data_IF_382391057150
#
_entry.id   IF_382391057150
#
_cell.length_a   1.000
_cell.length_b   1.000
_cell.length_c   1.000
_cell.angle_alpha   90.00
_cell.angle_beta   90.00
_cell.angle_gamma   90.00
#
_symmetry.space_group_name_H-M   'P 1'
#
loop_
_entity.id
_entity.type
_entity.pdbx_description
1 polymer ?
#
# COMPACT_ATOMS: atom_id res chain seq x y z
N UNK A 1 29.76 -33.58 30.45
CA UNK A 1 28.49 -34.62 30.64
C UNK A 1 26.93 -34.42 30.51
N UNK A 2 26.62 -33.41 30.87
CA UNK A 2 25.34 -32.47 31.09
C UNK A 2 24.86 -32.15 29.90
N UNK A 3 25.65 -31.76 29.18
CA UNK A 3 25.29 -31.35 27.66
C UNK A 3 24.60 -32.75 26.85
N UNK A 4 25.89 -33.26 27.12
CA UNK A 4 25.93 -35.16 26.10
C UNK A 4 24.46 -35.97 26.42
N UNK A 5 23.78 -35.50 27.77
CA UNK A 5 22.75 -36.00 28.34
C UNK A 5 21.54 -35.47 27.79
N UNK A 6 21.88 -34.59 27.85
CA UNK A 6 20.33 -33.27 26.90
C UNK A 6 20.23 -33.25 25.34
N UNK A 7 21.41 -33.47 24.95
CA UNK A 7 20.97 -33.97 23.40
C UNK A 7 20.42 -35.18 23.14
N UNK A 8 21.15 -36.19 23.98
CA UNK A 8 20.77 -37.63 23.71
C UNK A 8 18.57 -37.33 24.05
N UNK A 9 18.57 -36.82 24.98
CA UNK A 9 17.08 -36.88 25.76
C UNK A 9 16.39 -36.36 24.40
N UNK A 10 16.94 -34.67 23.72
CA UNK A 10 16.06 -34.31 22.78
C UNK A 10 16.06 -35.03 21.49
N UNK A 11 16.97 -35.98 21.34
CA UNK A 11 16.96 -37.36 20.49
C UNK A 11 15.93 -38.02 20.75
N UNK A 12 15.03 -37.90 21.62
CA UNK A 12 14.04 -38.91 22.15
C UNK A 12 14.48 -40.34 23.24
N UNK A 13 15.52 -40.08 23.49
CA UNK A 13 16.16 -41.43 24.19
C UNK A 13 15.69 -41.28 25.62
N UNK A 14 15.03 -42.54 26.78
CA UNK A 14 14.47 -42.64 27.62
C UNK A 14 15.65 -42.19 28.50
N UNK A 15 15.32 -41.27 29.56
CA UNK A 15 15.76 -40.93 30.87
C UNK A 15 17.06 -42.30 31.39
N UNK A 16 16.38 -43.21 31.55
CA UNK A 16 17.14 -44.81 31.97
C UNK A 16 18.01 -45.04 30.98
N UNK A 17 18.15 -45.26 29.77
CA UNK A 17 18.99 -45.33 28.74
C UNK A 17 20.28 -44.54 28.39
N UNK A 18 19.50 -43.10 28.44
CA UNK A 18 20.91 -41.99 28.96
C UNK A 18 22.13 -41.98 30.08
N UNK A 19 21.06 -42.51 30.94
CA UNK A 19 21.54 -42.86 32.33
C UNK A 19 22.35 -44.18 32.58
N UNK A 20 22.06 -44.93 31.51
CA UNK A 20 23.20 -46.42 31.43
C UNK A 20 24.48 -46.06 30.70
N UNK A 21 23.78 -45.12 29.35
CA UNK A 21 24.79 -44.54 28.51
C UNK A 21 26.06 -44.08 29.04
N UNK A 22 25.34 -43.21 30.04
CA UNK A 22 26.64 -42.01 30.79
C UNK A 22 27.09 -42.99 31.57
N UNK A 23 26.89 -43.85 32.45
CA UNK A 23 27.56 -44.93 33.59
C UNK A 23 26.95 -43.63 35.29
N UNK A 24 25.91 -43.15 34.51
CA UNK A 24 25.30 -41.96 36.24
C UNK A 24 23.78 -42.71 36.67
N UNK A 25 23.45 -42.14 37.87
CA UNK A 25 22.45 -42.69 38.27
C UNK A 25 21.02 -41.81 37.97
N UNK A 26 20.00 -42.39 36.64
CA UNK A 26 18.95 -42.04 36.51
C UNK A 26 18.44 -40.49 37.42
N UNK A 27 18.35 -41.12 38.77
CA UNK A 27 17.82 -39.82 39.09
C UNK A 27 18.69 -38.45 38.93
N UNK A 28 19.88 -38.40 38.71
CA UNK A 28 21.01 -37.21 38.38
C UNK A 28 20.04 -36.86 37.20
N UNK A 29 20.29 -37.28 36.23
CA UNK A 29 19.62 -37.20 35.03
C UNK A 29 18.25 -36.51 34.75
N UNK A 30 17.19 -37.37 35.60
CA UNK A 30 15.93 -36.36 36.18
C UNK A 30 15.85 -35.40 36.65
N UNK A 31 17.09 -34.69 37.29
CA UNK A 31 17.28 -33.70 38.32
C UNK A 31 17.41 -32.92 36.96
N UNK A 32 18.55 -33.10 36.30
CA UNK A 32 18.52 -31.86 35.37
C UNK A 32 17.41 -31.48 34.34
N UNK A 33 16.78 -32.56 34.30
CA UNK A 33 16.03 -32.28 32.82
C UNK A 33 14.91 -31.07 33.54
N UNK A 34 14.42 -31.28 34.97
CA UNK A 34 13.08 -30.62 36.04
C UNK A 34 14.18 -29.00 35.67
N UNK A 35 15.50 -29.55 36.35
CA UNK A 35 15.73 -27.74 36.74
C UNK A 35 15.90 -26.97 35.76
N UNK A 36 16.46 -27.54 34.44
CA UNK A 36 16.73 -27.01 32.94
C UNK A 36 15.82 -27.39 32.25
N UNK A 37 14.30 -27.73 32.51
CA UNK A 37 13.30 -27.68 31.82
C UNK A 37 13.51 -28.19 30.05
N UNK A 38 14.21 -28.98 30.29
CA UNK A 38 14.10 -30.08 28.55
C UNK A 38 13.30 -30.00 27.94
N UNK A 39 11.87 -30.57 28.35
CA UNK A 39 10.53 -30.67 28.13
C UNK A 39 10.12 -29.48 27.47
N UNK A 40 10.13 -28.29 27.84
CA UNK A 40 10.14 -26.81 27.26
C UNK A 40 10.99 -25.96 26.23
N UNK A 41 11.84 -26.58 25.65
CA UNK A 41 12.73 -26.10 25.22
C UNK A 41 12.19 -25.91 23.45
N UNK A 42 12.22 -25.01 23.26
CA UNK A 42 11.37 -24.90 21.62
C UNK A 42 12.79 -25.56 20.48
N UNK A 43 12.09 -25.86 19.42
CA UNK A 43 13.18 -26.49 18.26
C UNK A 43 13.74 -25.36 17.96
N UNK A 44 13.99 -24.28 18.40
CA UNK A 44 15.33 -23.42 17.61
C UNK A 44 15.89 -23.18 18.61
N UNK A 45 15.60 -23.22 20.27
CA UNK A 45 16.67 -24.03 21.18
C UNK A 45 17.56 -24.56 21.31
N UNK A 46 16.63 -26.06 20.99
CA UNK A 46 17.64 -27.28 20.94
C UNK A 46 18.45 -27.53 19.41
N UNK A 47 18.38 -26.66 18.24
CA UNK A 47 18.75 -26.43 16.94
C UNK A 47 19.99 -25.78 17.34
N UNK A 48 20.14 -24.28 18.38
CA UNK A 48 21.22 -23.51 19.00
C UNK A 48 22.13 -24.49 19.53
N UNK A 49 21.69 -24.94 20.88
CA UNK A 49 22.33 -25.96 21.66
C UNK A 49 23.46 -27.01 20.90
N UNK A 50 22.44 -27.76 19.55
CA UNK A 50 23.65 -28.66 18.66
C UNK A 50 24.78 -27.62 17.92
N UNK A 51 24.24 -26.81 17.41
CA UNK A 51 25.28 -26.13 16.56
C UNK A 51 26.18 -25.35 17.64
N UNK A 52 26.02 -25.01 18.54
CA UNK A 52 26.89 -24.76 19.90
C UNK A 52 28.06 -26.24 20.04
N UNK A 53 27.63 -27.04 20.48
CA UNK A 53 28.54 -28.15 20.70
C UNK A 53 29.15 -28.79 19.19
N UNK A 54 28.58 -28.68 18.12
CA UNK A 54 29.32 -29.44 17.14
C UNK A 54 30.37 -27.76 17.00
N UNK A 55 30.11 -26.85 17.24
CA UNK A 55 31.06 -25.61 16.73
C UNK A 55 32.22 -25.99 17.68
N UNK A 56 32.20 -25.72 19.11
CA UNK A 56 32.83 -25.90 20.16
C UNK A 56 33.80 -27.43 19.59
N UNK A 57 32.74 -28.80 19.24
CA UNK A 57 34.30 -29.80 19.24
C UNK A 57 35.16 -29.36 17.11
N UNK A 58 34.99 -28.96 16.75
CA UNK A 58 35.33 -28.37 15.70
C UNK A 58 36.67 -27.40 15.41
N UNK A 59 36.40 -26.24 16.67
CA UNK A 59 37.01 -25.64 17.22
C UNK A 59 38.62 -26.55 18.27
N UNK A 60 38.02 -27.05 18.83
CA UNK A 60 38.90 -27.81 20.00
C UNK A 60 39.65 -28.85 19.22
N UNK A 61 39.10 -29.14 17.25
CA UNK A 61 40.37 -30.20 16.75
C UNK A 61 41.58 -29.86 17.01
N UNK A 62 42.70 -30.40 17.36
CA UNK A 62 43.84 -30.29 17.36
C UNK A 62 44.79 -29.93 15.75
N UNK A 63 44.51 -31.07 14.98
CA UNK A 63 44.29 -30.78 13.46
C UNK A 63 43.29 -30.47 12.74
N UNK A 64 43.45 -29.64 11.67
CA UNK A 64 42.25 -29.26 10.83
C UNK A 64 42.04 -29.11 9.81
N UNK A 65 41.36 -29.46 8.98
CA UNK A 65 41.94 -30.25 7.71
C UNK A 65 40.70 -28.10 6.78
N UNK A 66 40.92 -28.59 5.62
CA UNK A 66 40.10 -27.64 5.19
C UNK A 66 38.31 -27.94 4.76
N UNK A 67 37.62 -29.16 5.23
CA UNK A 67 36.48 -29.29 5.52
C UNK A 67 35.70 -28.74 6.78
N UNK A 68 36.77 -28.89 8.12
CA UNK A 68 36.10 -28.72 9.34
C UNK A 68 36.38 -27.17 8.97
N UNK A 69 37.11 -26.35 8.36
CA UNK A 69 37.02 -24.91 8.22
C UNK A 69 35.72 -24.46 7.72
N UNK A 70 35.25 -25.09 6.60
CA UNK A 70 33.93 -25.09 5.77
C UNK A 70 33.11 -25.46 6.61
N UNK A 71 32.92 -26.22 7.70
CA UNK A 71 32.00 -26.51 8.54
C UNK A 71 31.61 -25.38 9.58
N UNK A 72 32.60 -24.99 9.90
CA UNK A 72 32.71 -24.06 10.92
C UNK A 72 32.08 -22.20 10.27
N UNK A 73 32.70 -22.01 9.33
CA UNK A 73 32.13 -20.81 8.26
C UNK A 73 30.52 -21.35 8.02
N UNK A 74 30.07 -22.55 7.63
CA UNK A 74 28.89 -22.49 7.55
C UNK A 74 27.98 -22.75 9.20
N UNK A 75 28.54 -22.94 9.92
CA UNK A 75 27.93 -23.11 11.38
C UNK A 75 27.82 -21.87 11.49
N UNK A 76 28.83 -20.82 11.71
CA UNK A 76 28.36 -19.62 12.15
C UNK A 76 27.40 -18.50 11.27
N UNK A 77 27.54 -19.39 9.60
CA UNK A 77 26.28 -18.36 9.30
C UNK A 77 25.17 -18.75 9.61
N UNK A 78 24.75 -19.99 10.06
CA UNK A 78 23.46 -20.66 10.72
C UNK A 78 22.70 -19.67 12.50
N UNK A 79 24.15 -19.77 12.97
CA UNK A 79 24.24 -19.03 14.42
C UNK A 79 23.59 -17.13 13.81
N UNK A 80 24.20 -16.57 13.38
CA UNK A 80 23.62 -15.15 12.56
C UNK A 80 22.35 -15.53 12.31
N UNK A 81 21.44 -16.86 11.64
CA UNK A 81 20.56 -16.90 10.78
C UNK A 81 19.39 -17.10 12.14
N UNK A 82 19.95 -17.93 13.66
CA UNK A 82 19.13 -18.13 14.88
C UNK A 82 18.74 -16.53 15.34
N UNK A 83 19.84 -15.70 15.55
CA UNK A 83 19.95 -14.37 16.00
C UNK A 83 18.79 -13.73 15.41
N UNK A 84 18.76 -13.58 14.10
CA UNK A 84 17.37 -12.84 13.18
C UNK A 84 16.41 -13.53 13.50
N UNK A 85 16.10 -14.62 13.63
CA UNK A 85 14.96 -15.39 14.30
C UNK A 85 14.50 -14.94 15.29
N UNK A 86 15.35 -15.11 16.64
CA UNK A 86 14.69 -14.50 17.73
C UNK A 86 14.54 -13.26 17.90
N UNK A 87 15.59 -12.23 16.87
CA UNK A 87 14.71 -10.87 16.51
C UNK A 87 13.07 -10.32 15.80
N UNK A 88 13.43 -11.41 15.46
CA UNK A 88 11.70 -11.41 14.63
C UNK A 88 10.65 -11.94 15.62
N UNK A 89 11.33 -12.83 16.87
CA UNK A 89 10.34 -13.74 17.39
C UNK A 89 10.17 -12.28 18.91
N UNK A 90 10.84 -11.41 18.94
CA UNK A 90 10.90 -10.58 19.67
C UNK A 90 9.95 -8.91 19.57
N UNK A 91 10.36 -8.71 18.26
CA UNK A 91 9.77 -7.87 17.44
C UNK A 91 8.44 -7.81 16.79
N UNK A 92 8.67 -9.21 15.95
CA UNK A 92 6.86 -9.01 15.17
C UNK A 92 7.56 -9.12 13.58
N UNK A 93 8.91 -8.56 13.35
CA UNK A 93 8.74 -7.60 12.07
C UNK A 93 9.79 -8.61 10.82
N UNK A 94 8.78 -9.21 10.06
CA UNK A 94 9.45 -9.72 8.89
C UNK A 94 10.53 -9.18 8.56
N UNK A 95 10.78 -8.26 8.60
CA UNK A 95 12.09 -7.22 7.90
C UNK A 95 13.16 -7.86 8.58
N UNK A 96 13.36 -8.13 9.77
CA UNK A 96 14.49 -8.36 10.68
C UNK A 96 14.82 -9.58 10.17
N UNK A 97 14.14 -10.50 9.56
CA UNK A 97 14.81 -11.80 9.19
C UNK A 97 16.04 -11.95 7.87
N UNK A 98 15.06 -10.79 6.74
CA UNK A 98 16.09 -10.01 5.69
C UNK A 98 17.14 -8.57 5.82
N UNK A 99 18.21 -9.27 5.97
CA UNK A 99 19.21 -8.16 5.93
C UNK A 99 19.42 -7.33 4.89
N UNK A 100 18.86 -7.90 3.90
CA UNK A 100 19.24 -6.71 2.57
C UNK A 100 18.12 -5.50 2.21
N UNK A 101 16.85 -5.96 3.43
CA UNK A 101 15.68 -4.85 3.55
C UNK A 101 16.82 -3.52 4.32
N UNK A 102 17.77 -3.71 5.21
CA UNK A 102 18.08 -2.38 5.60
C UNK A 102 18.98 -2.15 4.67
N UNK A 103 20.12 -2.22 3.93
CA UNK A 103 20.90 -2.14 2.67
C UNK A 103 19.87 -1.12 1.73
N UNK A 104 18.89 -2.03 1.29
CA UNK A 104 17.75 -1.21 0.58
C UNK A 104 16.97 -0.44 1.10
N UNK A 105 16.99 0.23 2.22
CA UNK A 105 16.62 1.91 2.85
C UNK A 105 17.31 2.55 3.28
N UNK A 106 18.93 2.27 2.99
CA UNK A 106 19.63 3.13 3.31
C UNK A 106 19.87 4.13 2.51
N UNK A 107 19.69 4.06 1.06
CA UNK A 107 19.16 4.92 0.27
C UNK A 107 18.40 6.13 0.24
N UNK A 108 18.37 7.42 0.13
CA UNK A 108 17.43 8.61 -0.09
C UNK A 108 16.31 7.67 -0.86
N UNK A 109 15.40 7.81 0.07
CA UNK A 109 13.88 7.33 -0.21
C UNK A 109 13.13 8.84 -1.22
N UNK A 110 12.87 8.24 -2.68
CA UNK A 110 12.46 9.32 -3.50
C UNK A 110 11.09 8.87 -3.10
N UNK A 111 10.45 9.93 -3.21
CA UNK A 111 9.28 10.03 -2.86
C UNK A 111 8.63 10.10 -4.23
N UNK A 112 7.48 8.91 -4.13
CA UNK A 112 6.42 9.01 -4.66
C UNK A 112 6.38 10.62 -5.70
N UNK A 113 6.32 10.61 -6.79
CA UNK A 113 6.03 11.77 -7.57
C UNK A 113 4.68 12.05 -6.92
N UNK A 114 4.07 13.27 -6.67
CA UNK A 114 2.71 13.69 -6.58
C UNK A 114 2.40 14.11 -7.85
N UNK A 115 1.17 13.82 -7.92
CA UNK A 115 0.20 14.61 -9.39
C UNK A 115 0.27 15.43 -10.13
N UNK A 116 1.29 15.89 -10.03
CA UNK A 116 2.44 17.11 -10.81
C UNK A 116 1.19 17.27 -12.61
N UNK A 117 0.46 17.32 -12.74
CA UNK A 117 -0.16 17.68 -13.61
C UNK A 117 0.22 18.88 -14.45
N UNK A 118 1.08 18.51 -15.77
CA UNK A 118 1.79 19.54 -16.47
C UNK A 118 1.08 20.27 -17.07
N UNK A 119 1.40 21.74 -16.97
CA UNK A 119 1.09 22.79 -18.25
C UNK A 119 0.54 22.11 -19.62
N UNK A 120 1.06 21.58 -20.39
CA UNK A 120 0.55 21.07 -21.21
C UNK A 120 -0.69 19.76 -21.35
N UNK A 121 -0.42 19.39 -20.01
CA UNK A 121 -1.78 18.38 -19.80
C UNK A 121 -2.71 19.04 -19.44
N UNK A 122 -3.11 20.13 -18.88
CA UNK A 122 -3.80 21.12 -18.40
C UNK A 122 -4.14 21.41 -19.82
N UNK A 123 -3.89 22.09 -20.91
CA UNK A 123 -4.19 22.65 -22.16
C UNK A 123 -5.32 21.46 -22.89
N UNK A 124 -4.40 20.47 -22.34
CA UNK A 124 -5.40 19.08 -23.24
C UNK A 124 -6.39 19.00 -22.50
N UNK A 125 -6.47 18.86 -21.17
CA UNK A 125 -8.22 19.12 -20.58
C UNK A 125 -8.51 19.85 -20.96
N UNK A 126 -8.19 20.90 -20.94
CA UNK A 126 -8.89 22.44 -21.10
C UNK A 126 -9.55 22.36 -22.89
N UNK A 127 -9.05 21.58 -23.86
CA UNK A 127 -9.37 21.67 -25.13
C UNK A 127 -9.99 20.62 -24.95
N UNK A 128 -9.98 19.36 -24.35
CA UNK A 128 -10.66 18.28 -24.46
C UNK A 128 -12.21 18.49 -24.08
N UNK A 129 -12.43 19.30 -22.75
CA UNK A 129 -13.58 19.77 -22.69
C UNK A 129 -14.29 20.98 -23.58
N UNK A 130 -13.47 21.29 -23.94
CA UNK A 130 -14.17 22.94 -24.98
C UNK A 130 -14.82 21.59 -26.32
N UNK A 131 -13.90 20.62 -26.83
CA UNK A 131 -14.28 19.86 -27.58
C UNK A 131 -15.71 18.96 -27.71
N UNK A 132 -15.27 18.28 -26.16
CA UNK A 132 -17.19 17.74 -25.58
C UNK A 132 -18.15 18.50 -25.72
N UNK A 133 -18.04 20.13 -25.92
CA UNK A 133 -19.29 20.90 -25.02
C UNK A 133 -20.40 20.46 -26.27
N UNK A 134 -21.51 20.42 -25.98
CA UNK A 134 -22.72 20.89 -27.25
C UNK A 134 -22.73 22.59 -27.70
N UNK A 135 -23.30 22.58 -28.40
CA UNK A 135 -23.47 24.27 -28.69
C UNK A 135 -24.44 24.73 -28.15
N UNK A 136 -25.72 24.35 -27.02
CA UNK A 136 -25.73 25.20 -25.88
C UNK A 136 -25.11 25.43 -25.00
N UNK A 137 -24.19 24.32 -24.69
CA UNK A 137 -23.51 24.31 -23.48
C UNK A 137 -21.92 25.50 -23.91
N UNK A 138 -22.00 26.02 -25.25
CA UNK A 138 -20.86 26.53 -25.63
C UNK A 138 -21.54 27.78 -24.90
N UNK A 139 -22.37 28.16 -25.11
CA UNK A 139 -23.40 29.69 -24.41
C UNK A 139 -22.66 29.63 -23.26
N UNK A 140 -23.36 28.51 -22.39
CA UNK A 140 -22.44 28.37 -20.66
C UNK A 140 -21.54 28.88 -20.45
N UNK A 141 -20.38 27.97 -21.47
CA UNK A 141 -19.04 28.51 -21.18
C UNK A 141 -18.89 29.85 -21.79
N UNK A 142 -19.50 30.04 -22.50
CA UNK A 142 -19.19 31.97 -22.84
C UNK A 142 -19.49 32.86 -21.66
N UNK A 143 -20.58 32.46 -21.02
CA UNK A 143 -20.93 33.34 -19.61
C UNK A 143 -20.78 32.37 -18.40
N UNK A 144 -18.91 32.26 -18.54
CA UNK A 144 -18.83 31.38 -17.37
C UNK A 144 -18.42 32.22 -16.00
N UNK A 145 -17.92 33.30 -16.36
CA UNK A 145 -17.80 34.77 -15.67
C UNK A 145 -19.44 35.34 -14.43
N UNK A 146 -20.54 34.53 -14.95
CA UNK A 146 -21.78 34.43 -14.36
C UNK A 146 -21.74 33.69 -13.61
N UNK A 147 -22.04 34.52 -12.04
CA UNK A 147 -22.11 33.46 -11.24
C UNK A 147 -23.63 32.57 -11.01
N UNK A 148 -24.67 33.56 -11.81
CA UNK A 148 -25.68 32.75 -11.93
C UNK A 148 -26.36 32.82 -12.44
N UNK A 149 -26.30 31.29 -13.70
CA UNK A 149 -26.66 30.98 -14.63
C UNK A 149 -28.14 30.56 -15.22
N UNK A 150 -29.13 30.91 -15.20
CA UNK A 150 -30.12 30.52 -15.47
C UNK A 150 -30.33 29.38 -16.74
N UNK A 151 -30.54 28.03 -16.52
CA UNK A 151 -31.16 26.70 -17.20
C UNK A 151 -32.70 26.41 -17.50
N UNK A 152 -32.36 26.42 -18.92
CA UNK A 152 -33.82 25.66 -19.29
C UNK A 152 -33.95 24.35 -18.31
N UNK A 153 -35.50 24.03 -17.99
CA UNK A 153 -35.52 23.23 -17.02
C UNK A 153 -35.29 21.63 -17.86
N UNK A 154 -35.36 21.70 -19.11
CA UNK A 154 -34.92 20.26 -19.67
C UNK A 154 -33.40 19.91 -20.13
N UNK A 155 -33.06 21.04 -19.55
CA UNK A 155 -31.40 20.91 -19.62
C UNK A 155 -30.50 20.72 -18.88
N UNK A 156 -31.31 20.73 -17.38
CA UNK A 156 -30.53 20.26 -15.85
C UNK A 156 -30.01 18.75 -15.99
N UNK A 157 -30.06 17.89 -16.78
CA UNK A 157 -29.40 16.87 -16.81
C UNK A 157 -27.66 17.07 -17.51
N UNK A 158 -27.73 17.67 -18.75
CA UNK A 158 -26.40 17.93 -19.01
C UNK A 158 -25.72 19.59 -18.66
N UNK A 159 -26.34 20.51 -17.64
CA UNK A 159 -26.07 21.06 -16.67
C UNK A 159 -25.32 20.51 -15.58
N UNK A 160 -25.53 19.60 -14.96
CA UNK A 160 -24.89 18.69 -13.98
C UNK A 160 -23.55 18.33 -14.31
N UNK A 161 -23.43 17.49 -15.38
CA UNK A 161 -21.94 17.30 -16.38
C UNK A 161 -21.34 18.48 -16.49
N UNK A 162 -21.70 19.84 -17.35
CA UNK A 162 -20.83 20.64 -17.36
C UNK A 162 -20.61 21.58 -16.52
N UNK A 163 -21.07 22.08 -15.30
CA UNK A 163 -20.73 22.76 -14.54
C UNK A 163 -19.50 21.43 -13.46
N UNK A 164 -19.58 20.50 -13.08
CA UNK A 164 -18.95 19.76 -13.04
C UNK A 164 -17.60 20.04 -13.19
N UNK A 165 -17.32 19.55 -14.97
CA UNK A 165 -16.37 20.14 -15.82
C UNK A 165 -15.76 21.43 -15.36
N UNK A 166 -16.57 21.93 -16.10
CA UNK A 166 -15.74 23.65 -15.51
C UNK A 166 -15.27 23.59 -14.61
N UNK A 167 -15.81 23.36 -13.11
CA UNK A 167 -15.74 23.45 -11.51
C UNK A 167 -13.78 22.40 -11.82
N UNK A 168 -13.84 21.83 -12.32
CA UNK A 168 -12.59 21.19 -12.13
C UNK A 168 -11.57 21.98 -13.31
N UNK A 169 -11.75 22.14 -14.07
CA UNK A 169 -10.97 23.24 -15.41
C UNK A 169 -10.74 24.15 -14.37
N UNK A 170 -11.69 24.84 -13.67
CA UNK A 170 -11.30 26.22 -12.65
C UNK A 170 -10.32 25.90 -11.74
N UNK A 171 -10.64 24.81 -11.30
CA UNK A 171 -9.66 24.38 -9.81
C UNK A 171 -8.49 24.14 -10.26
N UNK A 172 -8.26 23.29 -11.33
CA UNK A 172 -7.19 23.35 -12.49
C UNK A 172 -6.44 24.40 -12.79
N UNK A 173 -7.27 25.61 -13.08
CA UNK A 173 -6.93 27.11 -13.86
C UNK A 173 -6.38 28.18 -12.89
N UNK A 174 -7.16 28.45 -12.40
CA UNK A 174 -7.89 29.19 -11.25
C UNK A 174 -6.99 29.16 -9.68
N UNK A 175 -7.04 27.89 -9.59
CA UNK A 175 -6.66 27.63 -7.95
C UNK A 175 -5.72 26.61 -7.77
N UNK A 176 -4.10 27.15 -8.11
CA UNK A 176 -3.08 26.39 -7.19
C UNK A 176 -2.84 24.98 -6.84
N UNK A 177 -3.80 23.81 -7.74
CA UNK A 177 -3.73 22.55 -7.66
C UNK A 177 -4.21 22.20 -6.29
N UNK A 178 -5.79 22.88 -6.33
CA UNK A 178 -6.25 22.37 -5.10
C UNK A 178 -6.93 20.97 -4.75
N UNK A 179 -7.14 20.51 -6.10
CA UNK A 179 -8.17 19.28 -6.09
C UNK A 179 -6.36 18.24 -6.32
N UNK A 180 -6.90 17.30 -4.92
CA UNK A 180 -5.59 16.44 -4.68
C UNK A 180 -6.23 15.59 -4.84
N UNK A 181 -5.68 14.28 -5.02
CA UNK A 181 -6.03 12.81 -4.87
C UNK A 181 -5.05 12.10 -4.85
N UNK A 182 -5.29 10.71 -4.20
CA UNK A 182 -3.81 9.90 -4.00
C UNK A 182 -3.93 9.25 -5.88
N UNK A 183 -2.63 9.32 -6.36
CA UNK A 183 -2.84 8.18 -7.99
C UNK A 183 -2.91 6.73 -7.65
N UNK A 184 -3.33 6.28 -6.62
CA UNK A 184 -3.52 4.59 -6.50
C UNK A 184 -4.90 4.38 -6.32
N UNK A 185 -5.43 5.85 -6.44
CA UNK A 185 -7.57 6.05 -5.92
C UNK A 185 -7.55 5.77 -7.06
N UNK A 186 -7.75 4.96 -8.28
CA UNK A 186 -8.05 4.23 -9.64
C UNK A 186 -9.24 4.62 -9.45
N UNK A 187 -10.41 4.20 -8.37
CA UNK A 187 -11.31 4.11 -8.52
C UNK A 187 -12.65 5.42 -8.67
N UNK A 188 -11.42 6.32 -8.38
CA UNK A 188 -12.35 7.95 -8.42
C UNK A 188 -11.66 8.13 -9.98
N UNK A 189 -10.85 8.22 -10.60
CA UNK A 189 -10.45 8.54 -12.00
C UNK A 189 -11.53 7.39 -12.76
N UNK A 190 -11.70 6.31 -12.56
CA UNK A 190 -12.75 4.92 -13.34
C UNK A 190 -14.28 5.61 -13.05
N UNK A 191 -14.52 6.26 -11.98
CA UNK A 191 -15.75 6.78 -11.48
C UNK A 191 -16.31 8.08 -12.83
N UNK A 192 -14.65 9.04 -13.09
CA UNK A 192 -14.99 9.73 -13.96
C UNK A 192 -15.10 9.38 -15.44
N UNK A 193 -14.49 8.41 -15.80
CA UNK A 193 -14.44 7.66 -17.21
C UNK A 193 -15.81 6.89 -17.23
N UNK A 194 -16.28 6.49 -17.00
CA UNK A 194 -17.51 5.97 -16.46
C UNK A 194 -19.03 6.51 -17.09
N UNK A 195 -18.65 7.66 -16.81
CA UNK A 195 -19.64 9.16 -17.57
C UNK A 195 -19.37 9.22 -18.75
N UNK A 196 -20.53 9.02 -20.13
CA UNK A 196 -20.63 8.68 -21.03
C UNK A 196 -21.27 9.47 -22.26
N UNK A 197 -21.15 10.27 -22.74
CA UNK A 197 -22.12 10.73 -23.83
C UNK A 197 -22.67 9.38 -24.86
N UNK A 198 -23.70 9.67 -24.36
CA UNK A 198 -24.95 8.66 -25.22
C UNK A 198 -25.90 9.77 -26.32
N UNK A 199 -26.44 9.16 -27.33
CA UNK A 199 -27.50 9.65 -27.60
C UNK A 199 -29.02 9.44 -27.11
N UNK A 200 -30.18 10.22 -27.06
CA UNK A 200 -31.48 9.59 -26.74
C UNK A 200 -32.16 9.35 -27.31
N UNK A 201 -33.08 7.80 -27.04
CA UNK A 201 -33.56 7.49 -27.79
C UNK A 201 -34.52 7.97 -29.26
N UNK A 202 -34.39 9.70 -29.20
CA UNK A 202 -35.07 10.00 -30.32
C UNK A 202 -33.79 10.17 -31.49
N UNK A 203 -32.30 10.05 -31.29
CA UNK A 203 -31.85 10.66 -32.27
C UNK A 203 -31.31 11.79 -31.86
N UNK A 204 -31.88 12.37 -31.48
CA UNK A 204 -32.17 14.24 -32.30
C UNK A 204 -30.78 14.67 -31.04
N UNK A 205 -30.77 14.44 -29.97
CA UNK A 205 -30.29 14.87 -28.62
C UNK A 205 -29.36 14.17 -28.12
N UNK A 206 -28.03 14.71 -27.65
CA UNK A 206 -27.48 13.76 -26.75
C UNK A 206 -27.19 14.21 -25.61
N UNK A 207 -26.75 12.57 -24.76
CA UNK A 207 -26.90 12.89 -23.04
C UNK A 207 -26.03 12.70 -22.78
N UNK A 208 -25.67 12.42 -20.71
CA UNK A 208 -25.10 11.55 -20.67
C UNK A 208 -25.49 10.46 -19.85
N UNK A 209 -25.11 9.60 -19.74
CA UNK A 209 -25.52 8.15 -19.08
C UNK A 209 -24.32 7.31 -17.95
N UNK A 210 -24.59 6.78 -16.97
CA UNK A 210 -23.36 5.93 -16.08
C UNK A 210 -24.35 5.04 -15.92
N UNK A 211 -23.31 3.71 -16.43
CA UNK A 211 -24.54 2.48 -16.36
C UNK A 211 -23.44 1.59 -15.01
N UNK A 212 -24.71 1.09 -14.22
CA UNK A 212 -24.17 0.25 -12.93
C UNK A 212 -23.12 -1.28 -13.42
N UNK A 213 -21.87 -0.92 -12.69
CA UNK A 213 -20.81 -2.15 -12.46
C UNK A 213 -20.78 -2.37 -11.35
N UNK A 214 -20.00 -3.45 -11.23
CA UNK A 214 -19.45 -3.90 -9.56
C UNK A 214 -18.06 -3.34 -9.59
N UNK A 215 -17.66 -2.35 -10.46
CA UNK A 215 -16.49 -1.87 -10.24
C UNK A 215 -15.89 0.10 -10.18
N UNK A 216 -17.14 0.36 -10.81
CA UNK A 216 -17.08 1.79 -10.87
C UNK A 216 -18.58 2.59 -10.29
N UNK A 217 -18.99 1.49 -9.95
CA UNK A 217 -20.44 2.02 -9.36
C UNK A 217 -21.43 2.15 -10.05
N UNK A 218 -22.55 3.21 -9.82
CA UNK A 218 -23.24 4.40 -10.77
C UNK A 218 -22.20 5.50 -11.38
N UNK A 219 -20.67 5.56 -11.27
CA UNK A 219 -20.48 6.48 -11.27
C UNK A 219 -20.58 7.85 -10.00
N UNK A 220 -21.18 7.19 -8.65
CA UNK A 220 -20.98 7.81 -7.55
C UNK A 220 -20.65 8.85 -6.93
N UNK A 221 -19.27 8.20 -7.44
CA UNK A 221 -17.93 8.86 -6.68
C UNK A 221 -17.32 9.86 -7.28
N UNK A 222 -17.69 10.09 -8.95
CA UNK A 222 -17.51 10.68 -9.56
C UNK A 222 -18.63 12.05 -9.48
N UNK A 223 -19.96 11.91 -9.13
CA UNK A 223 -20.91 12.63 -8.58
C UNK A 223 -20.44 13.26 -7.38
N UNK A 224 -20.35 12.83 -6.74
CA UNK A 224 -20.33 13.51 -5.17
C UNK A 224 -18.88 14.11 -5.37
N UNK A 225 -17.80 13.61 -5.61
CA UNK A 225 -16.35 14.96 -6.12
C UNK A 225 -16.75 16.46 -6.60
N UNK A 226 -17.64 16.10 -7.95
CA UNK A 226 -17.88 17.23 -8.54
C UNK A 226 -18.82 17.96 -7.87
N UNK A 227 -20.09 17.25 -7.12
CA UNK A 227 -20.55 18.20 -6.40
C UNK A 227 -19.90 18.80 -5.04
N UNK A 228 -18.89 18.26 -4.83
CA UNK A 228 -18.03 18.87 -3.82
C UNK A 228 -17.10 19.93 -4.11
N UNK A 229 -16.84 19.78 -5.46
CA UNK A 229 -16.58 20.64 -5.84
C UNK A 229 -16.98 21.87 -6.58
N UNK A 230 -18.57 22.05 -7.55
CA UNK A 230 -19.37 22.87 -7.70
C UNK A 230 -19.65 23.47 -6.20
N UNK A 231 -19.96 22.99 -5.29
CA UNK A 231 -20.00 23.49 -3.45
C UNK A 231 -18.97 23.94 -2.95
N UNK A 232 -17.25 23.71 -3.61
CA UNK A 232 -16.15 24.58 -3.28
C UNK A 232 -16.80 25.89 -3.15
N UNK A 233 -16.68 26.72 -2.18
CA UNK A 233 -17.04 28.46 -2.18
C UNK A 233 -15.07 29.29 -3.44
N UNK A 234 -15.90 29.13 -4.16
CA UNK A 234 -15.06 29.65 -6.11
C UNK A 234 -14.01 31.08 -5.77
N UNK A 235 -14.70 31.89 -4.37
CA UNK A 235 -14.35 33.02 -3.82
C UNK A 235 -13.01 33.01 -2.58
N UNK A 236 -12.14 33.03 -2.84
CA UNK A 236 -11.08 33.64 -2.01
C UNK A 236 -10.69 35.22 -2.78
N UNK A 237 -12.18 35.53 -2.17
CA UNK A 237 -11.64 37.55 -1.84
C UNK A 237 -11.61 37.99 -3.03
N UNK A 238 -12.66 38.88 -3.39
CA UNK A 238 -12.33 39.69 -4.84
C UNK A 238 -14.28 40.08 -5.30
N UNK A 239 -14.66 41.35 -4.83
CA UNK A 239 -15.53 42.01 -5.23
C UNK A 239 -15.76 42.27 -6.86
N UNK A 240 -16.07 42.26 -7.72
CA UNK A 240 -16.95 42.08 -8.78
C UNK A 240 -17.56 41.14 -9.69
N UNK A 241 -18.59 40.84 -9.09
CA UNK A 241 -19.55 40.06 -9.73
C UNK A 241 -20.93 40.52 -10.92
N UNK A 242 -20.71 40.70 -11.75
CA UNK A 242 -21.88 41.69 -12.57
C UNK A 242 -23.17 40.30 -12.48
N UNK A 243 -23.71 40.66 -11.80
CA UNK A 243 -25.19 39.68 -11.58
C UNK A 243 -26.31 39.95 -13.06
N UNK A 244 -26.72 39.03 -13.31
CA UNK A 244 -27.94 38.01 -14.09
C UNK A 244 -27.68 38.55 -15.50
N UNK A 245 -27.72 37.47 -16.60
CA UNK A 245 -27.74 37.24 -17.40
C UNK A 245 -28.97 35.83 -17.87
N UNK A 246 -30.12 36.49 -18.75
CA UNK A 246 -31.16 35.76 -18.87
C UNK A 246 -30.98 35.04 -20.35
N UNK A 247 -31.42 34.05 -21.17
CA UNK A 247 -30.96 33.31 -21.72
C UNK A 247 -32.53 32.61 -22.22
N UNK A 248 -33.48 33.54 -23.48
CA UNK A 248 -34.75 32.65 -23.83
C UNK A 248 -34.15 32.37 -25.39
N UNK A 249 -34.03 31.20 -25.56
CA UNK A 249 -34.13 30.24 -26.94
C UNK A 249 -33.61 28.96 -27.17
#
# INVERSE_FOLDING_TARGET
MRKVARTLYWQGWRIASIARHLDIKPATVASWCRREKWKDSTPVERIEASLEVRMMALIAKDKKDGADYKEIDLLGRQVERLARVRKYDETGKESDLNPKIASRNAGPKRRAPRNEISEEQHKRIIEAFRESLFDYQKVWYRNGDQRTRNILKSRQIGATWYFAREALVDALVIRNGRLQFDAGWIDLAASFMAIKQTMTASGRQSTYTAGRNDETGHADLAWACLHAIDREPLAGGGIHSSSFTEFYS
#
